data_IF_385309907823
#
_entry.id   IF_385309907823
#
_cell.length_a   1.000
_cell.length_b   1.000
_cell.length_c   1.000
_cell.angle_alpha   90.00
_cell.angle_beta   90.00
_cell.angle_gamma   90.00
#
_symmetry.space_group_name_H-M   'P 1'
#
loop_
_entity.id
_entity.type
_entity.pdbx_description
1 polymer ?
#
# COMPACT_ATOMS: atom_id res chain seq x y z
N UNK A 1 8.71 30.27 36.66
CA UNK A 1 8.06 29.10 36.53
C UNK A 1 7.52 29.02 35.32
N UNK A 2 8.00 28.58 34.41
CA UNK A 2 6.97 28.26 33.14
C UNK A 2 7.13 26.83 32.60
N UNK A 3 7.65 26.06 33.52
CA UNK A 3 8.07 24.46 33.19
C UNK A 3 7.09 23.91 33.07
N UNK A 4 6.00 24.10 33.72
CA UNK A 4 4.66 23.08 33.74
C UNK A 4 3.99 23.87 32.44
N UNK A 5 3.99 24.79 32.10
CA UNK A 5 3.08 25.21 30.98
C UNK A 5 3.43 24.79 29.61
N UNK A 6 5.06 24.62 29.87
CA UNK A 6 5.66 23.65 28.34
C UNK A 6 5.62 22.97 28.69
N UNK A 7 5.42 21.90 29.51
CA UNK A 7 5.64 20.44 29.90
C UNK A 7 4.05 19.55 29.24
N UNK A 8 2.96 20.54 29.73
CA UNK A 8 1.19 20.64 29.02
C UNK A 8 1.15 20.95 27.68
N UNK A 9 1.71 21.49 27.76
CA UNK A 9 1.74 22.05 25.60
C UNK A 9 2.89 20.75 25.29
N UNK A 10 3.79 20.32 25.37
CA UNK A 10 4.34 18.71 24.92
C UNK A 10 3.52 17.58 25.25
N UNK A 11 3.01 17.61 26.54
CA UNK A 11 2.02 16.52 26.37
C UNK A 11 1.01 16.15 25.67
N UNK A 12 0.26 17.73 25.30
CA UNK A 12 -0.52 17.60 24.51
C UNK A 12 -0.08 17.22 23.00
N UNK A 13 0.55 17.85 22.31
CA UNK A 13 1.15 18.00 21.37
C UNK A 13 1.88 16.56 20.68
N UNK A 14 2.36 15.59 21.58
CA UNK A 14 3.06 14.54 21.65
C UNK A 14 1.97 13.17 22.47
N UNK A 15 0.34 13.46 22.08
CA UNK A 15 -0.50 13.32 22.44
C UNK A 15 -0.61 11.54 21.77
N UNK A 16 -0.51 12.15 19.88
CA UNK A 16 -0.29 10.99 19.43
C UNK A 16 1.43 10.53 18.86
N UNK A 17 0.86 9.05 18.07
CA UNK A 17 2.14 8.57 17.77
C UNK A 17 3.53 9.27 17.86
N UNK A 18 4.75 9.08 18.33
CA UNK A 18 5.81 10.26 17.91
C UNK A 18 6.85 9.95 16.76
N UNK A 19 6.75 10.89 16.00
CA UNK A 19 7.59 11.04 14.77
C UNK A 19 8.06 9.86 13.72
N UNK A 20 8.82 9.08 15.26
CA UNK A 20 9.65 8.20 15.19
C UNK A 20 8.89 6.93 14.90
N UNK A 21 7.74 6.47 15.70
CA UNK A 21 6.48 5.83 15.75
C UNK A 21 5.91 5.32 14.20
N UNK A 22 5.69 6.77 13.61
CA UNK A 22 5.13 6.85 12.20
C UNK A 22 6.09 6.61 11.57
N UNK A 23 7.24 6.75 11.52
CA UNK A 23 8.19 6.21 10.45
C UNK A 23 8.34 4.67 10.69
N UNK A 24 8.47 4.16 11.45
CA UNK A 24 8.65 2.73 11.50
C UNK A 24 7.00 2.43 11.12
N UNK A 25 5.81 2.49 11.47
CA UNK A 25 4.70 2.02 10.90
C UNK A 25 4.76 2.58 9.47
N UNK A 26 5.54 2.83 9.10
CA UNK A 26 5.71 3.65 7.79
C UNK A 26 6.41 2.12 7.08
N UNK A 27 8.00 2.23 7.83
CA UNK A 27 8.39 0.96 6.72
C UNK A 27 8.19 -0.12 7.24
N UNK A 28 7.46 -0.26 8.22
CA UNK A 28 6.38 -1.85 8.32
C UNK A 28 5.55 -2.27 7.09
N UNK A 29 5.02 -0.97 6.90
CA UNK A 29 3.85 -1.44 6.01
C UNK A 29 4.03 -1.54 3.86
N UNK A 30 5.55 -1.15 3.98
CA UNK A 30 6.58 -1.56 3.26
C UNK A 30 7.14 -2.82 3.13
N UNK A 31 7.48 -3.31 3.90
CA UNK A 31 8.41 -4.78 4.07
C UNK A 31 6.95 -5.70 4.04
N UNK A 32 6.11 -5.23 4.62
CA UNK A 32 4.43 -6.04 4.40
C UNK A 32 4.39 -6.73 2.81
N UNK A 33 4.40 -5.36 2.00
CA UNK A 33 4.29 -5.30 0.72
C UNK A 33 5.16 -6.17 -0.37
N UNK A 34 6.38 -5.80 0.08
CA UNK A 34 7.00 -6.74 -0.32
C UNK A 34 7.13 -8.56 -0.35
N UNK A 35 6.80 -8.88 0.57
CA UNK A 35 6.17 -10.14 1.27
C UNK A 35 5.30 -10.38 0.11
N UNK A 36 3.86 -9.73 0.29
CA UNK A 36 2.82 -10.18 -0.62
C UNK A 36 3.24 -10.24 -1.88
N UNK A 37 4.09 -9.31 -2.67
CA UNK A 37 4.10 -9.48 -3.70
C UNK A 37 4.82 -10.51 -4.22
N UNK A 38 6.15 -11.03 -3.16
CA UNK A 38 6.78 -12.48 -3.39
C UNK A 38 6.21 -13.69 -3.06
N UNK A 39 5.06 -13.64 -2.65
CA UNK A 39 3.72 -15.10 -2.40
C UNK A 39 2.84 -14.91 -3.73
N UNK A 40 2.45 -13.60 -4.19
CA UNK A 40 1.33 -13.62 -5.24
C UNK A 40 2.47 -13.59 -6.41
N UNK A 41 3.61 -13.62 -6.47
CA UNK A 41 4.16 -14.30 -7.71
C UNK A 41 4.73 -15.87 -7.94
N UNK A 42 5.30 -16.18 -6.28
CA UNK A 42 5.25 -17.62 -6.64
C UNK A 42 3.88 -18.68 -6.81
N UNK A 43 2.64 -18.03 -6.38
CA UNK A 43 1.24 -18.16 -6.65
C UNK A 43 1.03 -18.05 -8.10
N UNK A 44 1.54 -17.35 -8.72
CA UNK A 44 1.09 -17.09 -10.24
C UNK A 44 2.15 -17.97 -11.01
N UNK A 45 3.44 -18.40 -10.57
CA UNK A 45 4.17 -19.19 -11.12
C UNK A 45 3.65 -20.49 -11.22
N UNK A 46 2.99 -21.49 -9.81
CA UNK A 46 2.46 -22.60 -9.51
C UNK A 46 1.39 -22.89 -10.46
N UNK A 47 0.55 -21.75 -10.67
CA UNK A 47 -0.89 -21.82 -11.48
C UNK A 47 -0.26 -21.93 -13.04
N UNK A 48 0.61 -21.00 -13.04
CA UNK A 48 1.13 -20.97 -14.81
C UNK A 48 1.69 -22.53 -15.21
N UNK A 49 2.18 -22.91 -13.64
CA UNK A 49 2.58 -24.55 -13.94
C UNK A 49 1.63 -25.74 -14.40
N UNK A 50 0.60 -25.15 -13.28
CA UNK A 50 -0.77 -26.32 -13.41
C UNK A 50 -1.50 -25.51 -14.79
N UNK A 51 -1.34 -24.61 -15.73
CA UNK A 51 -2.10 -23.94 -16.75
C UNK A 51 -3.73 -23.32 -16.45
N UNK A 52 -3.07 -22.78 -15.09
CA UNK A 52 -4.62 -21.72 -14.92
C UNK A 52 -4.35 -20.42 -15.32
N UNK A 53 -4.98 -19.34 -14.75
CA UNK A 53 -4.91 -18.10 -14.60
C UNK A 53 -4.79 -17.33 -13.49
N UNK A 54 -3.35 -16.89 -13.53
CA UNK A 54 -2.78 -15.82 -12.92
C UNK A 54 -3.27 -14.29 -12.77
N UNK A 55 -4.31 -14.45 -13.21
CA UNK A 55 -5.06 -12.38 -13.15
C UNK A 55 -5.63 -12.22 -11.71
N UNK A 56 -5.67 -13.31 -10.69
CA UNK A 56 -6.28 -13.26 -9.76
C UNK A 56 -5.25 -12.86 -8.54
N UNK A 57 -3.45 -12.90 -8.74
CA UNK A 57 -2.53 -12.38 -7.87
C UNK A 57 -2.04 -11.42 -8.48
N UNK A 58 -1.83 -10.97 -9.85
CA UNK A 58 -1.38 -9.86 -10.30
C UNK A 58 -2.87 -8.90 -10.12
N UNK A 59 -3.63 -9.07 -9.73
CA UNK A 59 -5.26 -8.00 -9.10
C UNK A 59 -4.43 -8.08 -8.41
N UNK A 60 -4.69 -8.81 -6.76
CA UNK A 60 -3.88 -8.03 -5.77
C UNK A 60 -2.97 -7.43 -5.52
N UNK A 61 -1.58 -7.69 -6.59
CA UNK A 61 -0.36 -6.79 -6.46
C UNK A 61 -1.22 -5.00 -7.15
N UNK A 62 -1.21 -5.16 -8.08
CA UNK A 62 -2.17 -3.76 -8.51
C UNK A 62 -2.97 -2.92 -7.75
N UNK A 63 -3.68 -3.92 -7.25
CA UNK A 63 -4.65 -3.21 -5.89
C UNK A 63 -3.89 -2.39 -4.64
N UNK A 64 -2.80 -3.18 -4.46
CA UNK A 64 -2.27 -2.84 -3.49
C UNK A 64 -1.23 -1.84 -3.37
N UNK A 65 -0.50 -1.87 -5.13
CA UNK A 65 0.07 -0.36 -5.35
C UNK A 65 -0.92 0.60 -6.12
N UNK A 66 -1.95 0.46 -6.06
CA UNK A 66 -3.31 1.51 -6.25
C UNK A 66 -2.82 2.29 -5.03
N UNK A 67 -3.56 1.18 -3.85
CA UNK A 67 -3.80 2.03 -2.65
C UNK A 67 -2.84 2.81 -1.92
N UNK A 68 -0.87 2.56 -2.14
CA UNK A 68 -0.42 2.98 -1.74
C UNK A 68 -0.13 4.40 -2.68
N UNK A 69 -0.23 4.35 -3.57
CA UNK A 69 -0.23 5.46 -4.56
C UNK A 69 -1.18 6.59 -4.24
N UNK A 70 -2.49 6.24 -3.97
CA UNK A 70 -3.24 6.91 -3.50
C UNK A 70 -2.92 7.81 -2.32
N UNK A 71 -2.47 7.11 -0.63
CA UNK A 71 -1.87 7.19 0.17
C UNK A 71 -1.22 8.23 0.10
N UNK A 72 -0.26 8.09 -0.71
CA UNK A 72 0.89 8.80 -1.18
C UNK A 72 0.69 10.36 -1.97
N UNK A 73 -0.60 10.07 -2.86
CA UNK A 73 -1.12 11.47 -3.24
C UNK A 73 -1.97 12.25 -1.96
N UNK A 74 -2.92 11.34 -1.38
CA UNK A 74 -3.42 11.92 -0.23
C UNK A 74 -2.25 12.95 0.71
N UNK A 75 -0.75 12.63 0.78
CA UNK A 75 0.16 12.99 1.51
C UNK A 75 1.10 14.05 1.01
N UNK A 76 1.10 13.80 -0.59
CA UNK A 76 2.32 14.56 -1.08
C UNK A 76 1.75 15.41 -2.14
N UNK A 77 0.73 15.57 -2.45
CA UNK A 77 -0.19 15.94 -4.02
C UNK A 77 0.57 15.68 -5.15
N UNK A 78 1.13 15.19 -5.33
CA UNK A 78 2.16 15.01 -6.45
C UNK A 78 1.27 14.61 -7.36
N UNK A 79 1.57 15.03 -8.60
CA UNK A 79 0.79 14.50 -9.70
C UNK A 79 1.37 13.18 -10.51
N UNK A 80 2.75 12.93 -10.45
CA UNK A 80 3.13 11.32 -10.57
C UNK A 80 2.71 10.53 -9.81
N UNK A 81 2.35 10.79 -8.58
CA UNK A 81 1.48 9.85 -7.41
C UNK A 81 0.52 9.62 -7.85
N UNK A 82 -0.25 10.46 -8.26
CA UNK A 82 -1.76 10.29 -8.73
C UNK A 82 -1.77 9.74 -10.23
N UNK A 83 -1.33 10.04 -11.09
CA UNK A 83 -0.67 9.08 -12.21
C UNK A 83 -0.72 7.87 -12.46
N UNK A 84 0.02 7.45 -11.40
CA UNK A 84 0.62 6.08 -10.94
C UNK A 84 -0.68 5.06 -10.49
N UNK A 85 -1.56 6.55 -9.57
CA UNK A 85 -2.85 5.48 -8.90
C UNK A 85 -3.51 5.06 -9.90
N UNK A 86 -3.78 6.34 -11.14
CA UNK A 86 -5.10 6.05 -11.49
C UNK A 86 -4.67 4.35 -12.44
N UNK A 87 -3.15 4.53 -13.31
CA UNK A 87 -2.64 3.52 -14.04
C UNK A 87 -2.89 1.74 -12.87
N UNK A 88 -2.26 2.14 -11.81
CA UNK A 88 -2.30 1.01 -11.28
C UNK A 88 -3.97 0.31 -10.75
N UNK A 89 -4.69 1.57 -10.51
CA UNK A 89 -6.24 0.95 -10.42
C UNK A 89 -7.25 0.72 -11.28
N UNK A 90 -6.79 1.17 -12.56
CA UNK A 90 -7.23 0.26 -13.90
C UNK A 90 -6.40 -1.13 -14.16
N UNK A 91 -5.69 -1.16 -13.85
CA UNK A 91 -4.77 -2.74 -14.08
C UNK A 91 -5.50 -3.61 -13.35
N UNK A 92 -5.46 -3.14 -11.78
CA UNK A 92 -6.39 -3.68 -10.71
C UNK A 92 -7.95 -3.83 -11.42
N UNK A 93 -8.64 -3.18 -12.64
CA UNK A 93 -9.95 -3.47 -12.42
C UNK A 93 -10.20 -4.68 -13.47
N UNK A 94 -9.42 -4.35 -14.29
CA UNK A 94 -9.17 -4.71 -15.64
C UNK A 94 -8.92 -6.84 -15.18
N UNK A 95 -7.81 -6.81 -14.05
CA UNK A 95 -7.36 -8.23 -13.61
C UNK A 95 -8.62 -8.79 -12.58
N UNK A 96 -9.57 -7.87 -12.41
CA UNK A 96 -10.61 -8.23 -11.81
C UNK A 96 -11.76 -8.38 -12.71
N UNK A 97 -11.61 -8.11 -13.61
CA UNK A 97 -12.82 -8.57 -14.50
C UNK A 97 -12.38 -9.76 -14.73
N UNK A 98 -11.04 -9.83 -15.37
CA UNK A 98 -10.76 -11.04 -16.15
C UNK A 98 -10.59 -12.14 -15.20
N UNK A 99 -10.20 -12.19 -14.03
CA UNK A 99 -10.26 -13.64 -12.98
C UNK A 99 -12.34 -13.63 -12.66
N UNK A 100 -12.95 -12.77 -12.81
CA UNK A 100 -14.28 -13.08 -12.64
C UNK A 100 -14.70 -13.71 -14.09
N UNK A 101 -14.46 -13.67 -14.92
CA UNK A 101 -14.86 -13.29 -16.70
C UNK A 101 -13.72 -15.20 -16.83
N UNK A 102 -12.64 -15.47 -16.34
CA UNK A 102 -11.69 -16.65 -16.87
C UNK A 102 -11.52 -17.57 -15.84
N UNK A 103 -11.37 -16.94 -14.36
CA UNK A 103 -11.13 -17.67 -13.17
C UNK A 103 -12.44 -18.79 -12.73
#
# INVERSE_FOLDING_TARGET
>A
MQKETILAKSRAENQSFDEREHQELRNSFGFGGVIICCICLLFSAIEAIRGGYFFGYGTIIFAYLAGISWYHYKISKQKKALALGLASSLVAVIGLVSFLVFG
#
